data_IF_192514906437
#
_entry.id   IF_192514906437
#
_cell.length_a   1.000
_cell.length_b   1.000
_cell.length_c   1.000
_cell.angle_alpha   90.00
_cell.angle_beta   90.00
_cell.angle_gamma   90.00
#
_symmetry.space_group_name_H-M   'P 1'
#
loop_
_entity.id
_entity.type
_entity.pdbx_description
1 polymer ?
#
# COMPACT_ATOMS: atom_id res chain seq x y z
N UNK A 1 31.35 29.55 18.98
CA UNK A 1 29.62 29.58 17.40
C UNK A 1 30.55 29.89 16.57
N UNK A 2 30.97 28.98 14.81
CA UNK A 2 31.45 29.83 14.05
C UNK A 2 30.41 30.93 13.36
N UNK A 3 31.18 31.76 12.88
CA UNK A 3 30.36 33.09 12.52
C UNK A 3 29.31 32.60 11.05
N UNK A 4 28.42 33.67 10.61
CA UNK A 4 27.70 32.87 9.59
C UNK A 4 28.58 32.88 8.04
N UNK A 5 29.50 33.83 8.06
CA UNK A 5 30.35 34.12 6.87
C UNK A 5 31.17 33.22 6.79
N UNK A 6 31.82 32.69 8.24
CA UNK A 6 32.73 31.36 8.19
C UNK A 6 31.76 29.90 7.40
N UNK A 7 30.66 30.13 7.86
CA UNK A 7 29.75 28.48 7.41
C UNK A 7 29.65 29.10 6.38
N UNK A 8 29.05 30.29 5.53
CA UNK A 8 28.78 30.37 3.94
C UNK A 8 30.22 29.92 3.41
N UNK A 9 31.27 30.19 3.86
CA UNK A 9 32.71 29.46 3.44
C UNK A 9 32.80 28.31 2.91
N UNK A 10 32.74 27.73 4.23
CA UNK A 10 32.76 26.09 4.35
C UNK A 10 31.96 25.33 3.96
N UNK A 11 30.97 25.69 4.07
CA UNK A 11 29.77 25.04 3.16
C UNK A 11 29.40 24.81 1.68
N UNK A 12 29.06 23.54 1.75
CA UNK A 12 29.41 22.65 0.16
C UNK A 12 27.79 22.45 0.06
N UNK A 13 27.30 22.77 -1.02
CA UNK A 13 25.74 22.77 -1.14
C UNK A 13 25.67 21.10 -1.46
N UNK A 14 24.46 20.89 0.11
CA UNK A 14 23.90 19.50 -0.38
C UNK A 14 22.81 19.73 -0.20
N UNK A 15 22.39 18.98 -1.53
CA UNK A 15 20.99 18.79 -2.28
C UNK A 15 20.05 18.31 -1.27
N UNK A 16 19.17 18.32 0.02
CA UNK A 16 18.57 17.70 0.87
C UNK A 16 17.84 16.93 0.09
N UNK A 17 17.92 15.52 -0.26
CA UNK A 17 17.17 14.22 -0.95
C UNK A 17 15.96 14.39 0.19
N UNK A 18 15.14 14.91 -0.59
CA UNK A 18 13.10 14.82 -0.25
C UNK A 18 13.16 12.87 -0.35
N UNK A 19 13.12 12.66 1.07
CA UNK A 19 12.73 10.81 0.97
C UNK A 19 11.34 10.76 0.23
N UNK A 20 11.31 9.84 -0.98
CA UNK A 20 9.96 9.14 -1.36
C UNK A 20 9.36 9.18 -0.36
N UNK A 21 8.10 9.32 -0.89
CA UNK A 21 6.97 8.82 0.34
C UNK A 21 6.11 7.49 -0.05
N UNK A 22 7.48 6.74 0.21
CA UNK A 22 7.20 5.01 -0.33
C UNK A 22 5.34 4.78 0.90
N UNK A 23 5.46 5.43 2.04
CA UNK A 23 4.64 5.29 2.83
C UNK A 23 2.87 5.42 2.35
N UNK A 24 2.67 6.79 1.73
CA UNK A 24 2.01 6.87 0.53
C UNK A 24 1.40 6.05 -0.12
N UNK A 25 2.05 5.78 -1.15
CA UNK A 25 2.27 4.94 -2.24
C UNK A 25 1.61 3.02 -1.67
N UNK A 26 2.25 3.53 -0.61
CA UNK A 26 1.51 1.58 0.22
C UNK A 26 0.24 1.66 1.06
N UNK A 27 -0.06 2.83 1.38
CA UNK A 27 -1.42 2.92 2.43
C UNK A 27 -2.23 3.17 1.38
N UNK A 28 -2.12 3.79 0.12
CA UNK A 28 -3.69 3.85 -0.85
C UNK A 28 -3.16 2.87 -1.47
N UNK A 29 -2.28 1.79 -2.16
CA UNK A 29 -2.65 0.78 -2.80
C UNK A 29 -3.39 -0.26 -2.18
N UNK A 30 -3.27 -0.47 -0.32
CA UNK A 30 -3.42 -1.06 0.22
C UNK A 30 -4.76 -0.90 0.66
N UNK A 31 -4.89 0.20 0.58
CA UNK A 31 -6.89 0.83 1.13
C UNK A 31 -7.54 0.52 -0.70
N UNK A 32 -6.76 0.87 -2.15
CA UNK A 32 -7.41 0.69 -2.98
C UNK A 32 -7.65 -0.72 -3.25
N UNK A 33 -6.43 -1.90 -2.72
CA UNK A 33 -6.95 -3.11 -2.59
C UNK A 33 -7.65 -3.83 -2.18
N UNK A 34 -8.00 -3.45 -0.73
CA UNK A 34 -8.90 -3.75 0.50
C UNK A 34 -10.12 -3.44 -0.58
N UNK A 35 -10.90 -2.45 -0.87
CA UNK A 35 -11.84 -2.02 -1.56
C UNK A 35 -12.12 -2.86 -2.72
N UNK A 36 -11.24 -3.27 -3.68
CA UNK A 36 -11.47 -3.76 -5.02
C UNK A 36 -11.44 -5.15 -4.54
N UNK A 37 -10.89 -5.78 -3.77
CA UNK A 37 -10.91 -7.43 -2.97
C UNK A 37 -12.35 -7.25 -2.65
N UNK A 38 -12.85 -6.48 -1.47
CA UNK A 38 -14.49 -6.37 -1.22
C UNK A 38 -15.34 -6.51 -2.03
N UNK A 39 -15.25 -5.61 -3.06
CA UNK A 39 -16.61 -5.10 -4.15
C UNK A 39 -16.23 -6.67 -4.55
N UNK A 40 -15.30 -7.45 -5.09
CA UNK A 40 -15.36 -8.15 -6.27
C UNK A 40 -15.84 -9.63 -5.16
N UNK A 41 -15.80 -10.03 -3.76
CA UNK A 41 -16.47 -10.64 -3.13
C UNK A 41 -17.56 -10.69 -2.65
N UNK A 42 -18.22 -9.17 -2.77
CA UNK A 42 -19.87 -8.95 -3.01
C UNK A 42 -20.48 -9.20 -3.83
N UNK A 43 -19.84 -8.73 -4.80
CA UNK A 43 -20.30 -8.96 -6.03
C UNK A 43 -19.95 -10.66 -6.93
N UNK A 44 -19.08 -11.11 -7.02
CA UNK A 44 -18.64 -12.49 -7.32
C UNK A 44 -19.28 -13.80 -6.66
N UNK A 45 -19.78 -13.15 -4.82
CA UNK A 45 -19.78 -14.40 -3.92
C UNK A 45 -21.14 -15.04 -4.46
N UNK A 46 -21.04 -16.56 -4.25
CA UNK A 46 -22.02 -17.20 -4.86
C UNK A 46 -23.29 -16.65 -3.78
N UNK A 47 -24.49 -16.57 -5.09
CA UNK A 47 -25.85 -15.77 -3.93
C UNK A 47 -26.44 -16.78 -3.30
N UNK A 48 -26.24 -18.24 -3.20
CA UNK A 48 -26.49 -18.86 -2.64
C UNK A 48 -25.84 -19.93 -1.72
N UNK A 49 -24.87 -19.48 -1.16
CA UNK A 49 -23.96 -19.88 -0.12
C UNK A 49 -25.35 -20.14 1.47
N UNK A 50 -26.61 -20.35 1.11
CA UNK A 50 -27.01 -20.98 2.33
C UNK A 50 -26.76 -22.44 2.88
N UNK A 51 -26.13 -21.89 4.08
CA UNK A 51 -25.83 -23.44 4.69
C UNK A 51 -24.99 -24.36 4.06
N UNK A 52 -23.95 -24.65 5.03
CA UNK A 52 -22.74 -25.77 4.97
C UNK A 52 -21.80 -25.06 4.05
N UNK A 53 -20.71 -25.13 4.82
CA UNK A 53 -20.27 -25.51 6.22
C UNK A 53 -19.77 -24.85 7.14
N UNK A 54 -19.99 -25.19 8.91
CA UNK A 54 -19.23 -24.31 9.64
C UNK A 54 -17.26 -24.59 9.39
N UNK A 55 -16.76 -24.07 8.67
CA UNK A 55 -15.72 -24.48 8.48
C UNK A 55 -14.79 -23.26 8.87
N UNK A 56 -15.81 -22.06 9.48
CA UNK A 56 -15.17 -21.20 9.99
C UNK A 56 -14.51 -21.50 11.53
N UNK A 57 -13.14 -20.95 11.42
CA UNK A 57 -12.37 -21.22 12.72
C UNK A 57 -12.79 -19.86 14.18
N UNK A 58 -13.04 -19.15 13.33
CA UNK A 58 -13.82 -18.28 14.44
C UNK A 58 -15.32 -17.64 14.36
N UNK A 59 -16.23 -17.37 15.40
CA UNK A 59 -18.21 -17.06 15.47
C UNK A 59 -18.52 -16.50 14.58
N UNK A 60 -17.58 -15.35 13.82
CA UNK A 60 -17.77 -14.21 13.34
C UNK A 60 -17.08 -14.41 11.85
N UNK A 61 -16.05 -15.23 11.26
CA UNK A 61 -15.69 -15.86 10.22
C UNK A 61 -16.64 -17.19 9.58
N UNK A 62 -18.23 -17.05 9.65
CA UNK A 62 -18.63 -18.56 8.61
C UNK A 62 -18.22 -18.54 7.02
N UNK A 63 -18.47 -19.27 6.50
CA UNK A 63 -18.10 -19.57 5.19
C UNK A 63 -18.49 -18.07 4.17
N UNK A 64 -19.17 -17.54 4.56
CA UNK A 64 -19.63 -16.42 3.57
C UNK A 64 -18.12 -15.13 4.00
N UNK A 65 -18.71 -15.01 5.26
CA UNK A 65 -17.57 -13.58 5.74
C UNK A 65 -15.81 -14.13 5.68
N UNK A 66 -15.85 -15.51 5.73
CA UNK A 66 -14.03 -15.79 5.42
C UNK A 66 -14.09 -15.60 4.13
N UNK A 67 -14.77 -15.98 3.02
CA UNK A 67 -14.87 -15.61 1.91
C UNK A 67 -14.50 -14.02 1.56
N UNK A 68 -15.50 -13.14 2.35
CA UNK A 68 -15.11 -11.79 2.07
C UNK A 68 -13.81 -10.97 2.63
N UNK A 69 -13.50 -11.84 3.80
CA UNK A 69 -12.08 -11.25 4.64
C UNK A 69 -11.32 -11.78 4.35
N UNK A 70 -11.12 -12.66 3.77
CA UNK A 70 -9.85 -13.74 2.48
C UNK A 70 -9.82 -12.71 1.47
N UNK A 71 -10.78 -12.96 0.76
CA UNK A 71 -10.54 -11.93 -0.82
C UNK A 71 -10.12 -10.26 -0.62
N UNK A 72 -10.95 -9.50 0.87
CA UNK A 72 -10.24 -8.26 1.22
C UNK A 72 -8.99 -8.27 1.42
N UNK A 73 -8.82 -9.54 1.99
CA UNK A 73 -7.24 -9.47 2.65
C UNK A 73 -5.75 -9.82 1.52
N UNK A 74 -6.68 -10.56 0.34
CA UNK A 74 -5.65 -10.64 -0.67
C UNK A 74 -5.50 -9.35 -1.58
N UNK A 75 -6.71 -8.53 -1.49
CA UNK A 75 -6.77 -7.27 -2.24
C UNK A 75 -5.72 -6.52 -1.65
N UNK A 76 -5.80 -6.30 -0.38
CA UNK A 76 -4.87 -5.54 0.60
C UNK A 76 -3.07 -5.91 -0.05
N UNK A 77 -2.91 -6.87 0.12
CA UNK A 77 -1.68 -7.55 0.11
C UNK A 77 -1.21 -7.49 -1.78
N UNK A 78 -2.09 -7.49 -3.08
CA UNK A 78 -1.85 -7.19 -4.13
C UNK A 78 -1.96 -5.58 -4.09
N UNK A 79 -2.57 -4.69 -3.43
CA UNK A 79 -2.86 -3.21 -3.58
C UNK A 79 -0.91 -3.24 -3.28
N UNK A 80 -0.69 -3.51 -2.55
CA UNK A 80 0.83 -2.86 -1.22
C UNK A 80 1.42 -3.18 -2.12
N UNK A 81 1.50 -4.61 -2.80
CA UNK A 81 2.60 -4.88 -4.18
C UNK A 81 2.60 -3.88 -5.17
N UNK A 82 1.18 -3.33 -5.78
CA UNK A 82 1.19 -2.59 -6.62
C UNK A 82 1.78 -1.01 -6.43
N UNK A 83 0.91 -0.67 -5.51
CA UNK A 83 1.88 0.32 -4.67
C UNK A 83 3.25 0.59 -4.69
N UNK A 84 3.75 -0.49 -4.49
CA UNK A 84 5.37 -0.63 -3.89
C UNK A 84 6.00 -0.22 -5.21
N UNK A 85 5.28 -0.96 -6.23
CA UNK A 85 6.34 -1.21 -7.53
C UNK A 85 5.85 0.51 -8.01
N UNK A 86 4.64 1.23 -7.89
CA UNK A 86 4.84 2.34 -8.36
C UNK A 86 5.43 3.08 -7.79
N UNK A 87 5.97 3.56 -6.61
CA UNK A 87 6.08 4.05 -5.59
C UNK A 87 8.19 4.02 -6.10
N UNK A 88 8.25 2.76 -6.09
CA UNK A 88 9.88 2.39 -7.26
C UNK A 88 9.61 3.42 -8.52
N UNK A 89 8.87 3.06 -9.50
CA UNK A 89 9.03 3.81 -10.59
C UNK A 89 9.00 5.69 -10.57
N UNK A 90 8.14 6.08 -9.37
CA UNK A 90 8.48 7.38 -9.62
C UNK A 90 9.40 7.95 -8.96
N UNK A 91 10.63 6.97 -7.44
CA UNK A 91 11.97 7.34 -7.38
C UNK A 91 12.62 7.43 -8.69
N UNK A 92 13.00 6.18 -9.25
CA UNK A 92 13.63 6.10 -10.40
C UNK A 92 13.35 7.05 -11.42
N UNK A 93 12.77 7.37 -11.69
CA UNK A 93 12.29 8.81 -12.51
C UNK A 93 12.95 9.64 -12.38
N UNK A 94 12.72 9.95 -10.71
CA UNK A 94 13.24 11.78 -10.15
C UNK A 94 14.69 11.26 -9.78
N UNK A 95 15.49 10.19 -10.34
CA UNK A 95 16.98 10.48 -10.01
C UNK A 95 17.40 10.71 -11.61
N UNK A 96 16.92 10.57 -12.45
CA UNK A 96 16.81 9.87 -13.49
C UNK A 96 16.74 11.67 -14.54
N UNK A 97 15.97 12.50 -13.98
CA UNK A 97 16.02 14.08 -14.62
C UNK A 97 16.75 14.81 -13.54
N UNK A 98 17.92 14.43 -13.31
CA UNK A 98 19.21 15.24 -11.91
C UNK A 98 20.53 14.57 -12.60
N UNK A 99 21.11 13.80 -13.75
CA UNK A 99 21.96 13.46 -14.31
C UNK A 99 21.86 14.54 -15.33
#
# INVERSE_FOLDING_TARGET
MPSEEELARIATPATVRRAPRYGAFLRAGALLGAVVGLVLALVLGPAGAGAGTDVGVLPFLDGRNTVVALATLTGVVVGLLVGALLALRADRRSTRGRR
#
